data_IF_699576253735
#
_entry.id   IF_699576253735
#
_cell.length_a   1.000
_cell.length_b   1.000
_cell.length_c   1.000
_cell.angle_alpha   90.00
_cell.angle_beta   90.00
_cell.angle_gamma   90.00
#
_symmetry.space_group_name_H-M   'P 1'
#
loop_
_entity.id
_entity.type
_entity.pdbx_description
1 polymer ?
#
# COMPACT_ATOMS: atom_id res chain seq x y z
N UNK A 1 38.62 -11.45 -26.30
CA UNK A 1 37.34 -11.83 -25.24
C UNK A 1 36.17 -10.98 -25.48
N UNK A 2 35.02 -11.64 -26.08
CA UNK A 2 33.98 -10.38 -25.78
C UNK A 2 33.15 -10.10 -24.69
N UNK A 3 33.17 -9.10 -24.53
CA UNK A 3 32.48 -8.29 -23.99
C UNK A 3 30.87 -8.95 -23.44
N UNK A 4 30.64 -9.51 -22.33
CA UNK A 4 29.51 -10.18 -22.08
C UNK A 4 28.17 -8.99 -22.50
N UNK A 5 27.58 -9.01 -23.17
CA UNK A 5 26.28 -7.60 -23.47
C UNK A 5 25.36 -8.90 -22.24
N UNK A 6 25.42 -8.21 -21.39
CA UNK A 6 24.50 -8.21 -20.58
C UNK A 6 22.51 -8.21 -20.98
N UNK A 7 22.30 -8.95 -21.65
CA UNK A 7 20.88 -8.63 -22.31
C UNK A 7 20.17 -8.01 -21.56
N UNK A 8 19.56 -6.96 -22.16
CA UNK A 8 18.67 -5.60 -21.72
C UNK A 8 17.62 -5.84 -20.76
N UNK A 9 17.18 -5.14 -19.92
CA UNK A 9 15.99 -5.25 -19.39
C UNK A 9 14.65 -5.21 -20.15
N UNK A 10 13.97 -5.19 -20.48
CA UNK A 10 12.55 -4.59 -20.64
C UNK A 10 12.03 -4.44 -19.70
N UNK A 11 11.56 -3.29 -19.60
CA UNK A 11 10.63 -2.82 -18.14
C UNK A 11 8.88 -2.50 -18.91
N UNK A 12 8.00 -3.05 -17.98
CA UNK A 12 6.49 -2.46 -17.68
C UNK A 12 6.78 -1.15 -16.85
N UNK A 13 6.90 -0.13 -17.14
CA UNK A 13 6.85 1.31 -15.90
C UNK A 13 5.79 1.54 -15.52
N UNK A 14 4.86 1.70 -14.19
CA UNK A 14 3.97 2.20 -13.73
C UNK A 14 4.24 3.55 -13.74
N UNK A 15 3.08 4.46 -14.47
CA UNK A 15 3.29 5.97 -14.17
C UNK A 15 2.08 6.38 -13.64
N UNK A 16 1.59 7.36 -12.08
CA UNK A 16 0.76 7.63 -11.91
C UNK A 16 -0.05 8.89 -12.77
N UNK A 17 -1.24 8.63 -13.23
CA UNK A 17 -1.62 10.07 -13.66
C UNK A 17 -2.77 10.11 -12.63
N UNK A 18 -2.60 11.44 -12.64
CA UNK A 18 -3.53 12.39 -11.81
C UNK A 18 -4.92 13.48 -12.79
N UNK A 19 -6.25 12.41 -12.52
CA UNK A 19 -6.84 13.05 -13.36
C UNK A 19 -7.43 14.63 -12.44
N UNK A 20 -7.13 15.22 -11.35
CA UNK A 20 -7.22 16.59 -10.87
C UNK A 20 -5.96 17.25 -11.47
N UNK A 21 -5.03 17.12 -11.15
CA UNK A 21 -3.64 17.80 -12.28
C UNK A 21 -3.59 17.44 -13.67
N UNK A 22 -4.16 16.83 -14.28
CA UNK A 22 -4.49 16.45 -15.84
C UNK A 22 -3.04 16.11 -16.00
N UNK A 23 -1.78 15.48 -15.04
CA UNK A 23 -0.46 14.84 -15.16
C UNK A 23 0.06 13.65 -14.69
N UNK A 24 0.86 13.38 -14.89
CA UNK A 24 1.97 12.46 -14.46
C UNK A 24 2.49 12.99 -13.09
N UNK A 25 2.47 12.28 -12.17
CA UNK A 25 2.68 13.04 -10.33
C UNK A 25 3.41 11.59 -10.07
N UNK A 26 3.53 11.95 -8.64
CA UNK A 26 3.93 10.63 -7.55
C UNK A 26 2.17 10.16 -7.09
N UNK A 27 2.24 9.26 -6.38
CA UNK A 27 1.20 9.34 -5.87
C UNK A 27 0.54 10.30 -4.45
N UNK A 28 -0.23 9.90 -3.96
CA UNK A 28 -0.76 10.72 -3.34
C UNK A 28 -1.86 9.78 -2.08
N UNK A 29 -2.44 10.99 -1.23
CA UNK A 29 -3.39 10.61 -0.39
C UNK A 29 -4.87 10.41 -0.31
N UNK A 30 -5.26 10.73 -2.02
CA UNK A 30 -6.16 10.96 -2.25
C UNK A 30 -7.87 9.78 -2.66
N UNK A 31 -8.61 9.91 -1.25
CA UNK A 31 -9.33 8.97 -1.34
C UNK A 31 -10.61 9.65 -1.80
N UNK A 32 -10.82 8.94 -3.17
CA UNK A 32 -12.39 8.94 -3.59
C UNK A 32 -13.02 8.93 -2.95
N UNK A 33 -13.78 8.01 -1.94
CA UNK A 33 -15.10 7.74 -1.26
C UNK A 33 -15.10 9.40 -0.50
N UNK A 34 -14.47 10.51 -0.45
CA UNK A 34 -14.28 11.56 -0.08
C UNK A 34 -14.96 12.44 -1.06
N UNK A 35 -15.70 12.45 -2.35
CA UNK A 35 -15.51 13.45 -3.22
C UNK A 35 -14.44 13.79 -4.23
N UNK A 36 -14.40 14.64 -5.41
CA UNK A 36 -13.90 15.45 -5.59
C UNK A 36 -13.38 16.65 -5.28
N UNK A 37 -13.94 17.23 -4.33
CA UNK A 37 -13.26 18.50 -3.59
C UNK A 37 -11.94 18.67 -2.54
N UNK A 38 -11.75 17.29 -2.05
CA UNK A 38 -10.70 16.70 -1.35
C UNK A 38 -9.30 16.16 -1.91
N UNK A 39 -8.70 17.01 -2.73
CA UNK A 39 -7.32 16.78 -3.48
C UNK A 39 -6.56 16.03 -2.53
N UNK A 40 -5.62 14.59 -2.80
CA UNK A 40 -4.44 14.26 -2.18
C UNK A 40 -3.80 15.15 -2.31
N UNK A 41 -2.73 15.43 -0.91
CA UNK A 41 -1.80 16.44 -0.42
C UNK A 41 0.03 16.07 0.10
N UNK A 42 -0.43 14.87 0.75
CA UNK A 42 0.42 14.00 1.57
C UNK A 42 0.99 12.87 0.07
N UNK A 43 1.93 12.77 -0.59
CA UNK A 43 2.78 12.02 -1.06
C UNK A 43 3.15 10.68 -0.58
N UNK A 44 2.18 9.54 -0.97
CA UNK A 44 2.20 8.20 -0.59
C UNK A 44 3.88 7.24 -1.45
N UNK A 45 4.92 7.01 -0.70
CA UNK A 45 5.69 6.34 -0.89
C UNK A 45 5.49 4.48 -0.60
N UNK A 46 4.79 4.32 0.39
CA UNK A 46 4.47 3.19 0.72
C UNK A 46 3.21 2.37 -0.43
N UNK A 47 4.37 1.30 -1.37
CA UNK A 47 3.71 1.16 -2.48
C UNK A 47 2.98 -0.49 -2.46
N UNK A 48 2.53 -0.88 -3.08
CA UNK A 48 2.19 -2.54 -3.25
C UNK A 48 2.33 -2.75 -4.57
N UNK A 49 2.68 -3.19 -5.39
CA UNK A 49 2.17 -3.83 -6.52
C UNK A 49 1.62 -5.73 -6.52
N UNK A 50 0.76 -6.08 -6.96
CA UNK A 50 0.21 -7.06 -6.67
C UNK A 50 -0.21 -7.40 -8.84
N UNK A 51 0.23 -8.28 -9.23
CA UNK A 51 -0.44 -8.82 -10.66
C UNK A 51 -0.20 -10.46 -10.71
N UNK A 52 -0.61 -10.39 -11.57
CA UNK A 52 -0.71 -11.90 -12.28
C UNK A 52 -0.04 -11.98 -13.49
N UNK A 53 1.71 -12.76 -13.17
CA UNK A 53 2.32 -13.12 -14.21
C UNK A 53 2.84 -14.64 -14.81
N UNK A 54 2.71 -14.55 -16.29
CA UNK A 54 2.63 -15.68 -16.36
C UNK A 54 3.98 -15.56 -17.26
N UNK A 55 4.74 -16.15 -16.94
CA UNK A 55 6.59 -16.25 -17.36
C UNK A 55 6.74 -17.73 -18.44
N UNK A 56 7.55 -17.18 -19.50
CA UNK A 56 7.90 -17.85 -20.51
C UNK A 56 8.84 -19.07 -20.14
N UNK A 57 9.92 -20.21 -20.59
CA UNK A 57 10.57 -20.96 -20.26
C UNK A 57 12.23 -20.61 -20.38
N UNK A 58 11.69 -19.49 -21.54
CA UNK A 58 13.04 -18.54 -22.39
C UNK A 58 13.43 -17.41 -20.90
N UNK A 59 12.75 -17.08 -19.97
CA UNK A 59 13.21 -15.81 -19.20
C UNK A 59 13.55 -16.19 -18.49
N UNK A 60 15.16 -15.76 -18.52
CA UNK A 60 16.21 -15.73 -17.51
C UNK A 60 15.92 -14.85 -15.98
N UNK A 61 15.37 -14.01 -15.70
CA UNK A 61 15.16 -13.62 -14.65
C UNK A 61 14.03 -12.30 -14.87
N UNK A 62 13.06 -12.63 -13.77
CA UNK A 62 11.67 -11.42 -13.31
C UNK A 62 12.34 -10.69 -12.58
N UNK A 63 12.00 -9.07 -13.16
CA UNK A 63 12.63 -8.20 -11.91
C UNK A 63 11.46 -7.32 -11.22
N UNK A 64 11.52 -7.17 -9.93
CA UNK A 64 10.70 -5.83 -9.94
C UNK A 64 11.87 -4.55 -9.31
N UNK A 65 11.24 -3.57 -9.62
CA UNK A 65 11.79 -1.73 -9.14
C UNK A 65 10.42 -1.82 -8.27
N UNK A 66 10.99 -1.51 -6.89
CA UNK A 66 10.00 -0.37 -6.18
C UNK A 66 10.71 0.64 -5.45
N UNK A 67 10.39 1.57 -5.27
CA UNK A 67 10.43 2.77 -4.36
C UNK A 67 10.06 2.94 -3.48
N UNK A 68 11.30 3.80 -2.27
CA UNK A 68 10.17 3.97 -1.12
C UNK A 68 11.01 5.49 -0.29
N UNK A 69 10.29 6.40 -1.28
CA UNK A 69 10.70 7.64 -0.73
C UNK A 69 11.89 8.12 -1.95
N UNK A 70 12.98 8.15 -1.15
CA UNK A 70 14.45 8.28 -1.64
C UNK A 70 14.96 6.74 -2.21
N UNK A 71 14.74 5.50 -1.80
CA UNK A 71 14.93 4.70 -1.42
C UNK A 71 14.76 3.75 -2.56
N UNK A 72 15.42 3.41 -4.07
CA UNK A 72 15.08 2.28 -4.84
C UNK A 72 15.32 0.85 -4.73
N UNK A 73 14.65 -0.14 -4.56
CA UNK A 73 14.31 -1.21 -4.17
C UNK A 73 14.77 -2.20 -5.90
N UNK A 74 15.41 -2.89 -6.01
CA UNK A 74 15.61 -3.65 -7.12
C UNK A 74 15.34 -5.45 -6.96
N UNK A 75 14.82 -6.30 -7.27
CA UNK A 75 14.91 -7.51 -6.87
C UNK A 75 15.18 -8.53 -8.14
N UNK A 76 16.18 -8.89 -8.13
CA UNK A 76 16.09 -9.71 -9.49
C UNK A 76 15.69 -11.27 -9.09
N UNK A 77 14.82 -11.67 -9.82
CA UNK A 77 14.52 -13.25 -9.73
C UNK A 77 14.76 -14.27 -10.50
N UNK A 78 15.15 -15.30 -10.75
CA UNK A 78 16.37 -16.04 -11.47
C UNK A 78 14.90 -17.15 -12.17
N UNK A 79 14.49 -17.36 -12.99
CA UNK A 79 13.50 -18.46 -13.84
C UNK A 79 14.88 -19.74 -13.87
N UNK A 80 13.60 -21.00 -13.63
CA UNK A 80 14.06 -22.18 -13.58
C UNK A 80 15.52 -22.98 -12.50
N UNK A 81 16.27 -23.75 -13.34
CA UNK A 81 17.09 -23.95 -12.27
C UNK A 81 18.50 -23.44 -12.04
N UNK A 82 17.88 -22.16 -11.29
CA UNK A 82 18.95 -21.13 -11.07
C UNK A 82 19.46 -21.67 -9.54
N UNK A 83 20.49 -21.31 -8.53
CA UNK A 83 20.31 -21.56 -7.45
C UNK A 83 19.80 -20.92 -6.92
N UNK A 84 19.07 -21.22 -5.59
CA UNK A 84 18.68 -19.96 -4.77
C UNK A 84 19.04 -18.71 -4.33
N UNK A 85 20.83 -19.18 -4.14
CA UNK A 85 21.60 -17.84 -3.92
C UNK A 85 22.04 -16.99 -5.11
N UNK A 86 21.33 -16.94 -6.60
CA UNK A 86 21.08 -16.24 -7.57
C UNK A 86 19.94 -14.83 -7.24
N UNK A 87 18.78 -15.44 -6.53
CA UNK A 87 18.29 -13.98 -6.32
C UNK A 87 19.04 -13.16 -5.83
N UNK A 88 18.73 -11.90 -6.47
CA UNK A 88 20.08 -10.73 -6.01
C UNK A 88 18.55 -9.54 -5.54
N UNK A 89 18.95 -8.76 -4.30
CA UNK A 89 18.43 -7.67 -4.00
C UNK A 89 19.24 -6.94 -3.63
N UNK A 90 19.25 -5.40 -4.51
CA UNK A 90 19.84 -3.91 -4.74
C UNK A 90 18.70 -2.93 -3.76
N UNK A 91 19.52 -2.23 -3.50
CA UNK A 91 19.38 -1.09 -2.49
C UNK A 91 19.98 0.37 -3.19
N UNK A 92 19.24 1.14 -3.96
CA UNK A 92 19.92 2.35 -4.27
C UNK A 92 21.36 2.26 -5.05
N UNK A 93 21.42 0.82 -6.29
CA UNK A 93 22.46 0.64 -7.29
C UNK A 93 23.55 -0.46 -5.97
N UNK A 94 23.57 -0.43 -4.87
CA UNK A 94 24.03 -1.66 -3.92
C UNK A 94 23.52 -2.95 -3.68
N UNK A 95 24.08 -3.65 -4.03
CA UNK A 95 23.53 -4.89 -3.79
C UNK A 95 23.41 -5.37 -2.23
N UNK A 96 22.49 -6.11 -1.70
CA UNK A 96 22.46 -6.23 -0.15
C UNK A 96 22.87 -7.16 -0.08
N UNK A 97 23.44 -7.52 1.14
CA UNK A 97 24.78 -8.81 1.56
C UNK A 97 23.54 -9.10 2.62
N UNK A 98 23.56 -10.79 2.71
CA UNK A 98 23.10 -11.22 4.00
C UNK A 98 21.26 -11.69 3.69
N UNK A 99 20.37 -11.40 2.63
CA UNK A 99 19.69 -11.52 2.15
C UNK A 99 19.13 -13.14 2.03
N UNK A 100 18.34 -13.70 2.55
CA UNK A 100 18.21 -14.96 3.45
C UNK A 100 17.05 -15.17 2.16
N UNK A 101 17.45 -16.27 1.46
CA UNK A 101 16.45 -16.71 0.07
C UNK A 101 15.85 -17.75 0.89
N UNK A 102 13.82 -17.67 0.82
CA UNK A 102 13.05 -18.86 1.43
C UNK A 102 13.35 -20.02 -0.09
N UNK A 103 13.23 -21.43 0.58
CA UNK A 103 13.22 -22.68 0.10
C UNK A 103 13.09 -22.16 -1.63
N UNK A 104 12.14 -21.51 -1.92
CA UNK A 104 10.90 -21.66 -3.36
C UNK A 104 11.30 -20.25 -3.54
N UNK A 105 12.93 -19.58 -3.92
CA UNK A 105 13.62 -18.18 -4.29
C UNK A 105 13.40 -18.16 -5.81
N UNK A 106 12.92 -18.48 -6.22
CA UNK A 106 12.79 -18.87 -7.86
C UNK A 106 11.35 -19.32 -8.70
N UNK A 107 10.83 -18.88 -9.66
CA UNK A 107 10.40 -19.15 -10.47
C UNK A 107 10.07 -20.40 -10.85
N UNK A 108 11.03 -21.17 -10.32
CA UNK A 108 11.12 -22.71 -10.77
C UNK A 108 9.93 -23.21 -11.75
N UNK A 109 10.88 -25.20 -12.40
CA UNK A 109 10.22 -25.62 -13.55
C UNK A 109 8.86 -25.63 -13.10
N UNK A 110 7.93 -25.75 -12.15
CA UNK A 110 6.61 -25.83 -11.48
C UNK A 110 5.45 -24.72 -11.62
N UNK A 111 6.02 -23.26 -12.05
CA UNK A 111 5.48 -22.34 -12.31
C UNK A 111 5.27 -21.77 -14.00
N UNK A 112 6.05 -22.97 -14.89
CA UNK A 112 5.86 -22.47 -16.19
C UNK A 112 5.29 -22.30 -16.82
N UNK A 113 4.97 -21.11 -17.74
CA UNK A 113 3.44 -20.83 -18.34
C UNK A 113 1.74 -21.35 -17.70
N UNK A 114 2.42 -20.97 -16.29
CA UNK A 114 1.06 -20.50 -15.28
C UNK A 114 0.79 -19.70 -15.09
N UNK A 115 -0.08 -19.12 -14.72
CA UNK A 115 -0.01 -17.46 -14.05
C UNK A 115 0.17 -17.76 -12.30
N UNK A 116 0.82 -16.80 -11.78
CA UNK A 116 1.58 -17.01 -10.40
C UNK A 116 1.13 -15.77 -9.50
N UNK A 117 0.17 -15.69 -8.64
CA UNK A 117 0.48 -14.03 -8.06
C UNK A 117 1.58 -13.71 -7.85
N UNK A 118 1.81 -12.45 -8.11
CA UNK A 118 2.97 -12.05 -7.38
C UNK A 118 3.03 -10.63 -6.65
N UNK A 119 3.34 -10.39 -5.80
CA UNK A 119 3.25 -9.66 -4.44
C UNK A 119 5.03 -8.67 -4.46
N UNK A 120 4.76 -7.48 -4.31
CA UNK A 120 5.76 -6.89 -4.08
C UNK A 120 5.73 -5.07 -3.18
N UNK A 121 6.04 -5.03 -2.14
CA UNK A 121 5.40 -3.96 -1.01
C UNK A 121 6.99 -3.83 -0.33
N UNK A 122 6.81 -2.39 0.20
CA UNK A 122 7.25 -1.57 0.70
C UNK A 122 7.10 -1.07 1.70
N UNK A 123 6.17 -0.82 1.99
CA UNK A 123 4.96 -0.54 3.08
C UNK A 123 5.37 -0.70 4.30
N UNK A 124 5.33 -0.12 5.42
CA UNK A 124 5.72 -0.05 6.99
C UNK A 124 7.00 -0.21 7.14
N UNK A 125 8.09 0.16 6.36
CA UNK A 125 9.79 0.08 6.32
C UNK A 125 9.76 -0.93 5.61
N UNK A 126 9.67 -2.12 5.40
CA UNK A 126 9.43 -3.49 5.53
C UNK A 126 9.94 -3.57 3.73
N UNK A 127 10.49 -4.44 3.07
CA UNK A 127 10.51 -5.12 1.74
C UNK A 127 10.51 -6.44 1.43
N UNK A 128 8.98 -6.74 1.08
CA UNK A 128 8.33 -8.07 1.02
C UNK A 128 8.36 -8.17 -0.63
N UNK A 129 8.96 -9.41 -1.16
CA UNK A 129 8.32 -10.16 -2.76
C UNK A 129 7.97 -11.18 -2.45
N UNK A 130 6.94 -11.66 -2.39
CA UNK A 130 6.15 -12.95 -2.98
C UNK A 130 5.86 -13.35 -4.24
N UNK A 131 5.44 -14.78 -4.23
CA UNK A 131 4.97 -15.80 -5.19
C UNK A 131 3.76 -16.24 -4.71
N UNK A 132 2.43 -16.44 -4.79
CA UNK A 132 1.25 -17.12 -4.11
C UNK A 132 1.38 -16.87 -2.84
N UNK A 133 1.48 -15.81 -2.14
CA UNK A 133 2.10 -15.51 -0.96
C UNK A 133 2.93 -15.57 -0.09
N UNK A 134 3.77 -16.96 -1.09
CA UNK A 134 4.89 -17.48 0.19
C UNK A 134 5.93 -16.16 -0.15
N UNK A 135 6.63 -15.76 0.79
CA UNK A 135 7.79 -15.06 0.96
C UNK A 135 9.10 -15.40 -0.11
N UNK A 136 9.54 -15.18 -0.97
CA UNK A 136 10.86 -15.26 -1.56
C UNK A 136 12.43 -14.89 -1.09
N UNK A 137 12.67 -14.37 0.32
CA UNK A 137 13.15 -14.37 0.71
C UNK A 137 12.61 -13.73 2.43
N UNK A 138 13.47 -13.61 3.77
CA UNK A 138 13.13 -13.27 4.51
C UNK A 138 12.52 -11.47 4.51
N UNK A 139 11.47 -10.80 5.06
CA UNK A 139 11.23 -9.61 5.05
C UNK A 139 12.29 -9.09 5.43
N UNK A 140 12.97 -7.85 4.47
CA UNK A 140 13.98 -6.70 5.06
C UNK A 140 13.55 -5.40 5.10
N UNK A 141 14.05 -5.48 6.80
CA UNK A 141 13.34 -3.80 7.51
C UNK A 141 14.53 -3.00 6.63
N UNK A 142 13.85 -1.74 6.86
CA UNK A 142 14.91 -0.61 6.43
C UNK A 142 14.57 0.86 7.23
N UNK A 143 15.77 1.58 7.85
CA UNK A 143 15.73 2.75 8.20
C UNK A 143 15.37 4.14 6.20
N UNK A 144 14.62 4.43 6.16
CA UNK A 144 14.01 5.55 4.90
C UNK A 144 15.29 6.10 4.97
N UNK A 145 16.05 6.10 3.59
CA UNK A 145 17.37 7.63 2.92
C UNK A 145 16.09 8.32 3.23
N UNK A 146 16.59 9.88 3.42
CA UNK A 146 15.83 11.31 3.45
C UNK A 146 16.21 11.18 1.71
N UNK A 147 15.02 12.21 1.38
CA UNK A 147 15.64 12.86 -0.28
C UNK A 147 14.48 12.68 -0.57
N UNK A 148 14.29 13.34 -2.40
CA UNK A 148 13.37 13.59 -3.15
C UNK A 148 13.28 11.68 -3.53
N UNK A 149 12.65 11.62 -3.61
CA UNK A 149 11.91 9.94 -4.68
C UNK A 149 12.51 10.29 -6.43
N UNK A 150 12.64 9.29 -6.99
CA UNK A 150 12.53 9.10 -8.51
C UNK A 150 11.39 9.50 -9.08
N UNK A 151 11.36 10.69 -10.35
CA UNK A 151 10.45 11.02 -11.30
C UNK A 151 9.90 9.57 -12.38
N UNK A 152 10.71 8.72 -13.15
CA UNK A 152 10.69 7.64 -13.37
C UNK A 152 9.49 6.88 -13.20
N UNK A 153 8.89 6.57 -12.32
CA UNK A 153 7.92 5.83 -11.91
C UNK A 153 8.29 5.01 -10.65
N UNK A 154 7.25 4.73 -9.67
CA UNK A 154 7.79 4.16 -8.64
C UNK A 154 7.93 2.83 -8.70
N UNK A 155 7.32 2.36 -9.18
CA UNK A 155 7.22 0.89 -9.57
C UNK A 155 7.28 0.34 -11.15
N UNK A 156 7.99 -0.76 -10.97
CA UNK A 156 8.58 -1.55 -12.68
C UNK A 156 8.35 -2.50 -12.85
N UNK A 157 8.28 -3.70 -13.54
CA UNK A 157 7.98 -4.81 -13.82
C UNK A 157 9.18 -5.15 -15.01
N UNK A 158 10.11 -5.81 -14.79
CA UNK A 158 11.15 -6.14 -15.54
C UNK A 158 11.14 -7.59 -15.53
N UNK A 159 11.51 -7.80 -17.49
CA UNK A 159 12.19 -9.55 -17.53
C UNK A 159 13.66 -9.47 -18.36
N UNK A 160 14.13 -9.61 -18.20
CA UNK A 160 15.44 -10.41 -19.04
C UNK A 160 15.22 -11.67 -19.63
N UNK A 161 15.59 -11.21 -21.03
CA UNK A 161 15.30 -12.49 -21.98
C UNK A 161 14.20 -13.08 -22.12
N UNK A 162 13.29 -13.68 -23.14
CA UNK A 162 12.29 -13.96 -23.78
C UNK A 162 10.75 -12.71 -22.95
N UNK A 163 9.98 -13.79 -22.83
CA UNK A 163 9.05 -12.34 -22.78
C UNK A 163 7.99 -13.12 -21.23
N UNK A 164 7.09 -12.12 -20.84
CA UNK A 164 6.14 -12.24 -19.61
C UNK A 164 5.20 -11.59 -19.84
N UNK A 165 3.66 -12.50 -19.66
CA UNK A 165 2.45 -11.54 -19.73
C UNK A 165 2.09 -11.26 -18.74
N UNK A 166 1.77 -10.29 -18.41
CA UNK A 166 1.22 -9.56 -16.93
C UNK A 166 -0.28 -9.10 -17.12
N UNK A 167 -0.99 -9.77 -16.34
CA UNK A 167 -2.50 -9.50 -15.62
C UNK A 167 -3.06 -8.82 -14.63
N UNK A 168 -4.48 -8.69 -14.29
CA UNK A 168 -4.89 -8.41 -13.05
C UNK A 168 -3.94 -7.52 -12.09
N UNK A 169 -3.17 -6.26 -13.00
CA UNK A 169 -1.99 -5.27 -12.01
C UNK A 169 -2.69 -4.56 -11.39
N UNK A 170 -2.48 -4.31 -9.74
CA UNK A 170 -3.39 -3.37 -8.98
C UNK A 170 -2.01 -2.89 -8.36
N UNK A 171 -2.07 -1.61 -7.91
CA UNK A 171 -1.26 -0.81 -7.16
C UNK A 171 -1.96 -0.22 -6.00
N UNK A 172 -1.34 -0.67 -4.46
CA UNK A 172 -1.95 -0.47 -3.48
C UNK A 172 -0.94 0.58 -2.85
N UNK A 173 -1.65 1.72 -2.20
CA UNK A 173 -0.96 2.58 -1.84
C UNK A 173 -1.65 2.43 -0.05
N UNK A 174 -0.53 2.92 0.80
CA UNK A 174 -0.85 3.04 2.47
C UNK A 174 -1.89 4.38 2.52
N UNK A 175 -2.49 3.90 3.75
CA UNK A 175 -3.29 5.35 4.80
C UNK A 175 -2.47 5.51 5.65
N UNK A 176 -2.47 7.11 5.68
CA UNK A 176 -1.51 7.41 6.78
C UNK A 176 -2.36 8.40 7.36
N UNK A 177 -1.79 8.70 9.04
CA UNK A 177 -2.54 9.90 9.81
C UNK A 177 -1.83 11.05 9.76
N UNK A 178 -2.39 12.11 9.20
CA UNK A 178 -1.40 13.18 8.49
C UNK A 178 -1.84 14.21 9.15
N UNK A 179 -1.13 15.45 9.15
CA UNK A 179 -0.87 16.69 9.91
C UNK A 179 -2.59 17.70 8.74
N UNK A 180 -3.08 16.99 7.77
CA UNK A 180 -4.22 18.01 7.57
C UNK A 180 -5.50 17.29 7.57
N UNK A 181 -6.01 18.05 8.27
CA UNK A 181 -7.64 17.65 8.35
C UNK A 181 -8.43 18.76 7.35
N UNK A 182 -8.92 17.92 6.31
CA UNK A 182 -10.08 18.28 4.86
C UNK A 182 -9.25 19.21 4.20
N UNK A 183 -7.80 18.90 4.04
CA UNK A 183 -6.82 19.58 2.82
C UNK A 183 -6.50 20.84 3.98
N UNK A 184 -6.63 21.17 4.97
CA UNK A 184 -6.17 22.28 5.77
C UNK A 184 -5.09 21.75 6.66
N UNK A 185 -4.04 22.66 6.95
CA UNK A 185 -2.94 22.21 7.54
C UNK A 185 -3.22 22.40 8.97
N UNK A 186 -3.53 21.67 9.99
CA UNK A 186 -3.41 21.68 11.53
C UNK A 186 -2.04 21.61 12.22
N UNK A 187 -2.20 22.21 13.48
CA UNK A 187 -1.07 21.62 14.65
C UNK A 187 -1.45 20.24 15.31
N UNK A 188 -0.79 18.78 14.66
CA UNK A 188 -1.27 17.76 14.91
C UNK A 188 -0.81 17.12 16.08
N UNK A 189 -1.81 16.16 16.97
CA UNK A 189 -0.56 15.47 18.38
C UNK A 189 -0.23 14.39 17.05
N UNK A 190 0.40 13.31 17.73
CA UNK A 190 0.72 12.42 17.51
C UNK A 190 1.58 11.89 16.29
N UNK A 191 1.13 12.71 15.11
CA UNK A 191 1.89 12.62 13.63
C UNK A 191 3.65 12.95 13.85
N UNK A 192 4.16 13.83 14.09
CA UNK A 192 5.52 14.65 14.37
C UNK A 192 6.30 14.04 15.34
N UNK A 193 5.10 14.02 16.27
CA UNK A 193 6.00 13.56 17.88
C UNK A 193 4.89 12.38 18.32
N UNK A 194 5.58 11.66 19.10
CA UNK A 194 4.53 10.50 19.89
C UNK A 194 3.84 11.65 21.18
N UNK A 195 2.61 11.32 21.86
CA UNK A 195 1.69 11.98 22.79
C UNK A 195 1.61 10.58 24.12
N UNK A 196 2.55 10.81 24.77
CA UNK A 196 2.12 9.75 25.86
C UNK A 196 1.14 10.04 27.06
N UNK A 197 0.35 8.58 27.20
CA UNK A 197 -1.12 8.41 27.71
C UNK A 197 -0.57 7.84 29.47
N UNK A 198 -1.40 8.81 29.94
CA UNK A 198 -1.52 8.41 31.30
C UNK A 198 -2.49 6.73 31.31
N UNK A 199 -2.78 6.24 32.61
CA UNK A 199 -3.49 4.68 32.74
C UNK A 199 -4.86 4.72 32.50
N UNK A 200 -5.14 5.50 32.28
CA UNK A 200 -7.04 5.78 31.92
C UNK A 200 -7.09 6.78 30.82
N UNK A 201 -6.37 7.35 30.00
CA UNK A 201 -6.06 8.18 28.85
C UNK A 201 -6.11 7.31 27.71
N UNK A 202 -7.26 8.17 26.48
CA UNK A 202 -7.15 7.41 25.05
C UNK A 202 -6.97 8.34 24.20
N UNK A 203 -6.39 7.88 23.16
CA UNK A 203 -5.84 8.80 21.84
C UNK A 203 -6.81 7.81 20.48
N UNK A 204 -7.40 8.68 20.45
CA UNK A 204 -8.72 8.23 19.41
C UNK A 204 -8.64 8.37 17.74
N UNK A 205 -8.83 7.29 17.16
CA UNK A 205 -8.34 7.79 15.85
C UNK A 205 -10.04 8.06 14.90
N UNK A 206 -10.22 8.29 13.92
CA UNK A 206 -11.42 7.95 13.18
C UNK A 206 -11.01 7.28 11.76
N UNK A 207 -11.49 6.29 11.33
CA UNK A 207 -11.47 5.41 9.75
C UNK A 207 -11.15 6.60 8.58
N UNK A 208 -11.86 7.34 8.45
CA UNK A 208 -11.69 8.48 7.43
C UNK A 208 -10.54 9.69 7.89
N UNK A 209 -9.65 8.96 7.91
CA UNK A 209 -7.89 10.12 8.25
C UNK A 209 -7.90 11.49 7.68
N UNK A 210 -8.40 11.23 6.35
CA UNK A 210 -8.41 12.80 5.81
C UNK A 210 -9.14 13.94 6.31
N UNK A 211 -10.89 13.59 7.02
CA UNK A 211 -11.52 14.26 7.34
C UNK A 211 -12.49 14.32 9.02
N UNK A 212 -11.37 13.04 9.17
CA UNK A 212 -11.87 13.25 10.92
C UNK A 212 -11.40 13.67 11.67
N UNK A 213 -12.31 14.83 12.26
CA UNK A 213 -11.77 15.62 13.66
C UNK A 213 -11.81 14.46 15.20
N UNK A 214 -10.58 14.00 14.98
CA UNK A 214 -9.94 13.29 16.26
C UNK A 214 -8.95 13.79 17.00
N UNK A 215 -8.87 12.59 17.66
CA UNK A 215 -7.68 13.51 18.80
C UNK A 215 -6.17 14.11 18.19
N UNK A 216 -5.72 14.25 17.03
CA UNK A 216 -5.28 14.85 16.30
C UNK A 216 -5.44 16.07 16.28
N UNK A 217 -6.84 16.83 16.56
CA UNK A 217 -6.46 18.10 16.10
C UNK A 217 -7.39 18.91 17.45
N UNK A 218 -7.67 18.24 18.03
CA UNK A 218 -8.30 18.79 19.64
C UNK A 218 -7.61 19.64 20.32
N UNK A 219 -7.64 21.23 20.08
CA UNK A 219 -7.00 21.98 20.68
C UNK A 219 -6.65 22.00 22.12
N UNK A 220 -7.86 21.78 22.68
CA UNK A 220 -7.76 21.49 24.47
C UNK A 220 -6.94 20.67 24.94
N UNK A 221 -7.10 19.55 24.17
CA UNK A 221 -7.06 18.25 24.66
C UNK A 221 -6.36 17.02 23.90
N UNK A 222 -5.64 16.34 23.37
CA UNK A 222 -5.84 15.23 22.65
C UNK A 222 -6.02 13.95 22.59
N UNK A 223 -6.60 13.83 24.65
CA UNK A 223 -7.00 12.54 25.22
C UNK A 223 -8.49 13.02 25.38
N UNK A 224 -9.04 11.68 25.85
CA UNK A 224 -10.11 11.15 25.88
C UNK A 224 -9.96 10.13 27.62
N UNK A 225 -10.17 10.91 28.38
CA UNK A 225 -10.78 10.14 29.56
C UNK A 225 -11.35 8.43 29.80
N UNK A 226 -11.35 7.80 30.36
CA UNK A 226 -11.61 6.47 30.39
C UNK A 226 -13.05 6.82 30.71
N UNK A 227 -13.48 7.50 31.62
CA UNK A 227 -14.72 8.02 32.07
C UNK A 227 -15.73 8.11 31.28
N UNK A 228 -15.25 9.14 30.03
CA UNK A 228 -16.22 9.66 29.03
C UNK A 228 -16.66 8.28 28.04
N UNK A 229 -16.07 7.14 28.27
CA UNK A 229 -16.35 6.07 27.51
C UNK A 229 -17.97 5.31 27.61
N UNK A 230 -18.90 5.30 26.71
CA UNK A 230 -20.21 5.08 27.23
C UNK A 230 -20.69 3.53 26.82
N UNK A 231 -19.46 3.18 26.04
CA UNK A 231 -19.43 1.33 25.81
C UNK A 231 -18.62 1.38 23.95
N UNK A 232 -18.79 -0.14 23.85
CA UNK A 232 -18.06 -0.05 22.47
C UNK A 232 -19.52 -0.79 21.59
N UNK A 233 -19.27 0.10 20.15
CA UNK A 233 -20.41 -0.26 18.79
C UNK A 233 -19.87 -1.63 18.83
N UNK A 234 -21.71 -2.31 18.83
CA UNK A 234 -21.60 -3.55 18.27
C UNK A 234 -22.57 -4.13 17.26
N UNK A 235 -22.89 -3.12 16.49
CA UNK A 235 -23.90 -3.35 15.67
C UNK A 235 -23.65 -2.04 14.27
N UNK A 236 -23.85 -2.35 13.46
CA UNK A 236 -24.03 -1.68 12.44
C UNK A 236 -25.48 -1.56 11.58
N UNK A 237 -26.56 -0.81 11.02
CA UNK A 237 -27.93 -0.88 10.58
C UNK A 237 -27.61 -0.24 9.68
N UNK A 238 -26.81 0.24 8.86
CA UNK A 238 -26.48 1.21 7.89
C UNK A 238 -26.24 0.39 6.36
N UNK A 239 -27.14 0.26 5.04
CA UNK A 239 -28.10 1.37 4.66
C UNK A 239 -29.57 1.48 5.66
N UNK A 240 -30.10 2.51 5.63
CA UNK A 240 -31.45 2.11 6.33
C UNK A 240 -32.19 2.84 5.35
N UNK A 241 -33.73 2.75 5.40
CA UNK A 241 -34.63 3.01 4.51
C UNK A 241 -35.41 4.11 5.07
N UNK A 242 -35.63 5.31 4.43
CA UNK A 242 -36.86 5.82 4.12
C UNK A 242 -38.36 5.51 4.43
N UNK A 243 -38.95 5.06 5.29
CA UNK A 243 -40.46 4.76 5.35
C UNK A 243 -41.29 5.75 5.61
N UNK A 244 -42.29 6.48 4.47
CA UNK A 244 -43.24 7.37 4.72
C UNK A 244 -44.14 6.74 6.01
N UNK A 245 -44.25 7.06 7.38
CA UNK A 245 -45.39 6.69 7.50
C UNK A 245 -46.13 7.49 8.08
N UNK A 246 -47.32 7.10 8.00
CA UNK A 246 -48.94 8.13 8.41
C UNK A 246 -49.12 8.15 9.76
N UNK A 247 -48.49 8.53 10.91
CA UNK A 247 -48.49 9.18 12.08
C UNK A 247 -48.68 9.80 12.52
N UNK A 248 -49.78 10.70 13.09
CA UNK A 248 -50.09 12.01 13.41
C UNK A 248 -49.59 13.34 12.29
N UNK A 249 -49.68 12.31 11.34
CA UNK A 249 -49.54 13.24 9.20
C UNK A 249 -48.49 12.32 9.01
N UNK A 250 -48.28 12.95 7.65
CA UNK A 250 -46.81 12.51 6.90
C UNK A 250 -45.83 12.98 7.15
N UNK A 251 -45.21 11.89 7.73
CA UNK A 251 -43.58 11.90 8.09
C UNK A 251 -42.39 11.10 7.54
N UNK A 252 -41.75 11.35 7.03
CA UNK A 252 -40.56 10.13 6.42
C UNK A 252 -39.41 9.77 7.80
N UNK A 253 -39.49 8.91 7.56
CA UNK A 253 -38.53 7.99 9.25
C UNK A 253 -37.59 7.12 8.57
N UNK A 254 -36.29 7.23 9.22
CA UNK A 254 -35.05 6.20 8.61
C UNK A 254 -35.59 5.53 9.55
N UNK A 255 -35.41 4.00 9.10
CA UNK A 255 -35.42 3.04 9.60
C UNK A 255 -34.52 1.90 9.45
N UNK A 256 -33.64 1.68 10.37
CA UNK A 256 -33.29 0.02 9.67
C UNK A 256 -33.53 -0.74 9.15
N UNK A 257 -33.13 -1.40 8.43
CA UNK A 257 -32.91 -2.52 7.28
C UNK A 257 -32.59 -3.45 8.01
N UNK A 258 -33.54 -4.78 8.52
CA UNK A 258 -33.11 -5.66 9.42
C UNK A 258 -32.49 -6.60 8.85
N UNK A 259 -32.32 -6.39 7.34
CA UNK A 259 -31.16 -7.46 6.48
C UNK A 259 -29.67 -6.60 6.57
N UNK A 260 -29.75 -5.64 6.47
CA UNK A 260 -28.31 -4.72 6.11
C UNK A 260 -27.81 -4.83 7.88
N UNK A 261 -28.40 -5.10 8.78
CA UNK A 261 -27.66 -5.43 10.30
C UNK A 261 -26.51 -6.29 10.34
N UNK A 262 -25.04 -5.65 10.64
CA UNK A 262 -24.46 -6.42 10.69
C UNK A 262 -23.81 -6.26 12.28
N UNK A 263 -23.59 -7.46 13.04
CA UNK A 263 -23.00 -7.71 14.44
C UNK A 263 -21.12 -6.95 14.56
N UNK A 264 -20.93 -6.18 15.31
CA UNK A 264 -19.33 -6.23 15.28
C UNK A 264 -19.17 -7.41 16.31
N UNK A 265 -17.95 -8.19 16.18
CA UNK A 265 -17.66 -9.08 16.84
C UNK A 265 -16.29 -8.99 17.14
#
# INVERSE_FOLDING_TARGET
ATEGSVDPIDWLVYRHWDPDRARYTPVYDFTPYNGGDLRGEHRVSDLMIEARLTVEPNVRAVLVRIDAGADRFVVAIPNGDAPAGALEVRRNGSRLDGVRPAARAAWGESRRAVPVLFEASVMDRRLTVALDGEPLFDPIDYDPEPGPGHDDGPIALGVRGGSMTVEDLRIYRDIFYTATLANTPRRPFAVDSPVRLGPDEYFVLGDNSPVSNDSRFWSNSPVVPGELFLGKPFLVHLPGQLVPLQVFGRAVYWVPDPREIRYIR
#
